data_IF_674119374407
#
_entry.id   IF_674119374407
#
_cell.length_a   1.000
_cell.length_b   1.000
_cell.length_c   1.000
_cell.angle_alpha   90.00
_cell.angle_beta   90.00
_cell.angle_gamma   90.00
#
_symmetry.space_group_name_H-M   'P 1'
#
loop_
_entity.id
_entity.type
_entity.pdbx_description
1 polymer ?
#
# COMPACT_ATOMS: atom_id res chain seq x y z
N UNK A 1 12.80 16.67 5.82
CA UNK A 1 12.68 16.09 4.58
C UNK A 1 11.20 15.11 5.01
N UNK A 2 11.52 14.12 5.46
CA UNK A 2 10.46 12.83 5.99
C UNK A 2 9.47 13.24 6.31
N UNK A 3 9.66 13.95 7.95
CA UNK A 3 8.24 14.90 8.56
C UNK A 3 7.29 15.83 7.75
N UNK A 4 7.93 16.70 6.82
CA UNK A 4 7.87 17.82 6.01
C UNK A 4 6.50 17.30 4.87
N UNK A 5 7.62 16.20 4.81
CA UNK A 5 6.15 15.22 3.33
C UNK A 5 5.10 14.43 4.53
N UNK A 6 5.19 13.75 5.39
CA UNK A 6 4.39 13.37 6.23
C UNK A 6 3.14 14.43 6.41
N UNK A 7 3.41 15.76 7.06
CA UNK A 7 2.18 17.09 7.23
C UNK A 7 2.24 17.63 6.25
N UNK A 8 2.69 17.48 5.06
CA UNK A 8 2.88 17.87 3.68
C UNK A 8 1.06 16.74 3.47
N UNK A 9 0.77 16.20 2.95
CA UNK A 9 -0.03 15.04 2.49
C UNK A 9 -1.34 15.14 4.32
N UNK A 10 -0.60 14.89 5.29
CA UNK A 10 -1.86 15.25 6.39
C UNK A 10 -2.84 16.38 6.28
N UNK A 11 -2.14 17.44 5.35
CA UNK A 11 -2.70 18.64 5.21
C UNK A 11 -3.27 18.87 3.99
N UNK A 12 -3.47 17.71 3.26
CA UNK A 12 -3.64 17.49 1.94
C UNK A 12 -3.30 18.31 1.04
N UNK A 13 -1.71 18.68 0.89
CA UNK A 13 -1.27 18.86 -0.09
C UNK A 13 -0.33 17.82 -0.41
N UNK A 14 -0.19 18.31 -2.06
CA UNK A 14 0.83 17.79 -2.88
C UNK A 14 2.49 17.93 -2.57
N UNK A 15 3.13 17.22 -2.90
CA UNK A 15 4.39 17.07 -2.16
C UNK A 15 5.60 16.37 -3.39
N UNK A 16 6.85 17.12 -4.05
CA UNK A 16 7.63 16.72 -4.28
C UNK A 16 8.91 16.70 -3.43
N UNK A 17 9.17 14.85 -3.49
CA UNK A 17 10.02 15.14 -2.26
C UNK A 17 11.26 14.65 -3.27
N UNK A 18 12.51 15.51 -3.46
CA UNK A 18 14.27 14.89 -3.99
C UNK A 18 14.96 14.55 -2.79
N UNK A 19 15.06 13.25 -2.74
CA UNK A 19 16.28 12.74 -2.23
C UNK A 19 17.41 11.55 -2.80
N UNK A 20 18.40 11.30 -2.05
CA UNK A 20 19.17 10.01 -2.70
C UNK A 20 18.18 8.90 -2.63
N UNK A 21 18.73 7.48 -3.03
CA UNK A 21 18.35 5.94 -2.53
C UNK A 21 18.63 5.88 -1.32
N UNK A 22 18.25 5.16 -0.52
CA UNK A 22 18.51 4.83 0.44
C UNK A 22 18.13 5.93 2.16
N UNK A 23 17.81 6.73 0.84
CA UNK A 23 16.74 8.26 2.28
C UNK A 23 15.96 8.17 2.94
N UNK A 24 15.11 7.08 2.86
CA UNK A 24 14.08 6.67 3.39
C UNK A 24 13.05 7.25 2.79
N UNK A 25 12.34 7.24 1.55
CA UNK A 25 11.77 7.86 0.93
C UNK A 25 10.44 7.16 1.18
N UNK A 26 10.39 6.03 1.79
CA UNK A 26 9.28 4.85 1.85
C UNK A 26 8.28 5.23 3.36
N UNK A 27 9.21 5.03 4.07
CA UNK A 27 8.98 5.49 5.66
C UNK A 27 7.84 6.68 5.44
N UNK A 28 7.97 8.02 5.03
CA UNK A 28 7.20 8.91 4.87
C UNK A 28 5.16 8.47 4.16
N UNK A 29 5.58 7.43 3.25
CA UNK A 29 4.58 6.74 2.59
C UNK A 29 3.80 5.69 3.76
N UNK A 30 4.39 5.40 4.30
CA UNK A 30 4.19 3.76 5.52
C UNK A 30 3.32 4.82 6.37
N UNK A 31 4.18 5.85 6.86
CA UNK A 31 3.34 6.48 8.19
C UNK A 31 1.87 7.10 8.01
N UNK A 32 1.70 8.00 6.52
CA UNK A 32 0.47 8.35 6.63
C UNK A 32 -0.19 7.60 6.20
N UNK A 33 -0.45 6.30 5.86
CA UNK A 33 -1.60 5.22 5.80
C UNK A 33 -1.44 4.97 7.34
N UNK A 34 -0.94 4.72 8.02
CA UNK A 34 -0.96 4.82 9.44
C UNK A 34 -1.92 5.58 10.30
N UNK A 35 -1.65 6.47 9.52
CA UNK A 35 -2.23 7.59 10.29
C UNK A 35 -3.33 8.04 9.86
N UNK A 36 -3.81 7.50 8.74
CA UNK A 36 -4.94 7.48 8.10
C UNK A 36 -6.40 6.75 8.89
N UNK A 37 -7.61 7.75 8.66
CA UNK A 37 -8.72 7.05 9.91
C UNK A 37 -9.16 5.88 9.19
N UNK A 38 -9.06 4.32 9.94
CA UNK A 38 -9.64 3.43 9.16
C UNK A 38 -11.13 3.36 8.89
N UNK A 39 -12.22 4.79 9.56
CA UNK A 39 -13.35 4.49 9.23
C UNK A 39 -13.42 5.27 7.53
N UNK A 40 -12.65 5.68 7.26
CA UNK A 40 -12.71 7.00 5.94
C UNK A 40 -12.18 5.50 4.70
N UNK A 41 -11.83 4.23 4.84
CA UNK A 41 -11.55 3.08 3.72
C UNK A 41 -10.86 3.41 2.90
N UNK A 42 -9.43 4.55 3.08
CA UNK A 42 -9.06 4.54 2.09
C UNK A 42 -7.63 4.09 1.76
N UNK A 43 -6.97 4.43 0.44
CA UNK A 43 -6.64 3.50 -0.32
C UNK A 43 -5.32 3.61 -0.57
N UNK A 44 -4.11 3.81 -0.65
CA UNK A 44 -2.64 4.18 -1.17
C UNK A 44 -2.62 3.61 -2.24
N UNK A 45 -2.06 4.50 -3.43
CA UNK A 45 -1.64 3.67 -4.74
C UNK A 45 -0.39 4.17 -4.92
N UNK A 46 0.95 3.42 -5.09
CA UNK A 46 1.98 3.57 -5.60
C UNK A 46 2.46 2.98 -6.37
N UNK A 47 3.18 3.32 -8.16
CA UNK A 47 3.23 3.88 -8.73
C UNK A 47 5.07 3.74 -9.07
N UNK A 48 4.99 2.57 -9.46
CA UNK A 48 6.98 2.10 -9.16
C UNK A 48 7.11 1.05 -10.93
N UNK A 49 7.93 1.85 -11.64
CA UNK A 49 8.53 1.37 -12.76
C UNK A 49 9.07 0.43 -13.23
N UNK A 50 9.60 -0.16 -11.86
CA UNK A 50 10.30 -1.69 -11.87
C UNK A 50 9.39 -2.93 -11.11
N UNK A 51 9.38 -3.82 -12.13
CA UNK A 51 8.76 -4.91 -11.25
C UNK A 51 9.55 -5.60 -9.83
N UNK A 52 10.56 -5.46 -9.97
CA UNK A 52 11.52 -5.93 -8.65
C UNK A 52 11.20 -5.17 -7.89
N UNK A 53 11.23 -3.42 -8.01
CA UNK A 53 10.95 -2.45 -6.72
C UNK A 53 9.38 -2.79 -6.10
N UNK A 54 8.32 -2.78 -6.84
CA UNK A 54 7.45 -3.12 -6.39
C UNK A 54 7.17 -4.26 -5.47
N UNK A 55 7.43 -5.67 -5.65
CA UNK A 55 7.67 -6.48 -5.16
C UNK A 55 8.41 -6.10 -3.73
N UNK A 56 9.43 -5.53 -3.14
CA UNK A 56 10.46 -5.29 -2.31
C UNK A 56 9.62 -4.25 -1.94
N UNK A 57 8.59 -3.27 -2.56
CA UNK A 57 7.84 -2.11 -1.27
C UNK A 57 6.76 -3.11 -0.82
N UNK A 58 6.24 -3.98 -2.11
CA UNK A 58 5.26 -4.48 -0.94
C UNK A 58 5.50 -5.31 -0.09
N UNK A 59 6.67 -6.26 -0.06
CA UNK A 59 6.87 -7.14 0.84
C UNK A 59 7.60 -6.37 2.38
N UNK A 60 8.32 -5.10 2.25
CA UNK A 60 8.65 -4.04 3.38
C UNK A 60 7.00 -3.44 4.12
N UNK A 61 6.06 -2.74 3.02
CA UNK A 61 4.62 -2.87 3.31
C UNK A 61 4.26 -4.04 4.54
N UNK A 62 4.39 -5.01 4.27
CA UNK A 62 3.52 -6.18 5.10
C UNK A 62 4.15 -6.77 5.83
N UNK A 63 5.84 -7.13 5.86
CA UNK A 63 6.71 -7.49 7.01
C UNK A 63 7.06 -6.83 8.05
N UNK A 64 7.21 -5.35 7.28
CA UNK A 64 7.83 -4.53 8.21
C UNK A 64 7.14 -3.45 8.99
N UNK A 65 5.65 -3.04 8.22
CA UNK A 65 4.99 -1.93 8.68
C UNK A 65 3.47 -2.37 9.11
N UNK A 66 3.15 -4.03 8.47
CA UNK A 66 1.99 -4.37 9.11
C UNK A 66 1.02 -4.38 7.49
N UNK A 67 1.30 -3.26 6.58
CA UNK A 67 0.45 -3.01 5.50
C UNK A 67 -0.09 -3.66 4.74
N UNK A 68 -1.21 -3.85 4.59
CA UNK A 68 -1.92 -4.76 3.76
C UNK A 68 -1.76 -4.38 2.13
N UNK A 69 -0.98 -4.74 1.56
CA UNK A 69 -0.32 -4.21 0.32
C UNK A 69 -0.33 -5.15 -0.92
N UNK A 70 -0.67 -4.99 -2.21
CA UNK A 70 -0.72 -5.84 -3.13
C UNK A 70 0.32 -5.34 -4.18
N UNK A 71 0.55 -5.83 -5.04
CA UNK A 71 1.50 -5.46 -6.27
C UNK A 71 0.45 -5.34 -7.58
N UNK A 72 0.88 -4.60 -8.01
CA UNK A 72 -0.79 -5.40 -9.30
C UNK A 72 0.53 -4.70 -10.49
N UNK A 73 1.15 -5.29 -11.34
CA UNK A 73 1.62 -5.44 -12.44
C UNK A 73 1.28 -6.48 -13.94
N UNK A 74 1.87 -6.96 -15.10
CA UNK A 74 1.34 -7.48 -16.51
C UNK A 74 1.69 -9.15 -15.82
N UNK A 75 2.39 -9.08 -14.30
CA UNK A 75 2.15 -10.82 -14.13
C UNK A 75 1.06 -11.24 -13.02
N UNK A 76 -0.28 -10.20 -13.07
CA UNK A 76 -1.33 -10.63 -12.36
C UNK A 76 -2.13 -10.75 -13.15
N UNK A 77 -3.16 -12.27 -12.84
CA UNK A 77 -3.60 -13.10 -12.96
C UNK A 77 -4.88 -11.99 -13.35
N UNK A 78 -5.52 -12.14 -14.45
CA UNK A 78 -7.15 -11.88 -15.46
C UNK A 78 -8.11 -12.43 -14.60
N UNK A 79 -7.96 -13.06 -13.61
CA UNK A 79 -8.91 -14.20 -14.16
C UNK A 79 -9.83 -13.67 -12.50
N UNK A 80 -11.03 -13.43 -12.70
CA UNK A 80 -12.08 -12.62 -11.37
C UNK A 80 -11.99 -13.32 -9.86
N UNK A 81 -11.74 -14.71 -10.13
CA UNK A 81 -11.81 -15.73 -9.08
C UNK A 81 -10.86 -15.33 -8.26
N UNK A 82 -9.61 -15.37 -9.02
CA UNK A 82 -8.25 -14.68 -8.70
C UNK A 82 -8.44 -13.20 -7.85
N UNK A 83 -8.82 -12.78 -8.59
CA UNK A 83 -9.55 -11.00 -7.77
C UNK A 83 -10.23 -10.93 -6.71
N UNK A 84 -10.85 -12.11 -7.03
CA UNK A 84 -12.06 -11.84 -5.71
C UNK A 84 -11.11 -12.61 -3.99
N UNK A 85 -10.77 -13.48 -4.33
CA UNK A 85 -9.81 -14.07 -3.34
C UNK A 85 -8.76 -12.76 -3.04
N UNK A 86 -8.19 -12.47 -3.66
CA UNK A 86 -6.86 -11.73 -3.42
C UNK A 86 -7.20 -9.98 -3.20
N UNK A 87 -8.52 -9.43 -3.39
CA UNK A 87 -8.93 -7.78 -3.37
C UNK A 87 -10.06 -8.05 -2.18
N UNK A 88 -10.81 -8.78 -2.02
CA UNK A 88 -12.01 -8.54 -1.29
C UNK A 88 -11.02 -8.48 0.30
N UNK A 89 -10.40 -9.52 0.31
CA UNK A 89 -8.84 -9.99 1.60
C UNK A 89 -8.88 -8.72 2.26
N UNK A 90 -8.43 -8.08 0.83
CA UNK A 90 -7.96 -6.74 1.88
C UNK A 90 -8.51 -5.98 2.08
N UNK A 91 -10.47 -5.79 1.86
CA UNK A 91 -11.25 -5.07 2.38
C UNK A 91 -11.36 -5.48 4.19
N UNK A 92 -11.97 -6.85 4.07
CA UNK A 92 -12.29 -7.41 5.22
C UNK A 92 -11.44 -8.40 6.12
N UNK A 93 -11.17 -8.76 7.05
CA UNK A 93 -9.93 -9.27 7.50
C UNK A 93 -10.96 -11.17 7.54
N UNK A 94 -12.20 -11.25 7.79
CA UNK A 94 -13.13 -12.17 7.32
C UNK A 94 -13.59 -12.53 5.90
N UNK A 95 -12.90 -13.85 5.90
CA UNK A 95 -13.39 -14.86 4.63
C UNK A 95 -15.18 -14.55 4.60
N UNK A 96 -15.53 -14.18 3.24
CA UNK A 96 -16.71 -14.53 2.92
C UNK A 96 -17.23 -16.06 2.99
N UNK A 97 -16.07 -17.01 2.25
CA UNK A 97 -16.33 -18.45 2.24
C UNK A 97 -15.82 -19.36 3.35
N UNK A 98 -16.11 -18.49 4.68
CA UNK A 98 -15.93 -19.53 6.03
C UNK A 98 -17.31 -19.43 6.46
N UNK A 99 -18.53 -19.11 5.99
CA UNK A 99 -19.51 -19.13 6.70
C UNK A 99 -20.57 -19.99 5.61
N UNK A 100 -19.96 -21.03 4.90
CA UNK A 100 -20.59 -22.60 4.16
C UNK A 100 -20.61 -23.63 4.53
N UNK A 101 -19.84 -23.65 5.53
CA UNK A 101 -20.09 -25.16 6.71
C UNK A 101 -20.12 -24.87 7.57
#
# INVERSE_FOLDING_TARGET
MQLRSILADQLKKDSLVSAGTGSGKTLPIAINILLDDPSKNKVTITISPLKRLQATQQEDFKSRYGIRTFAINDDTPHDEAWWTVHFYLIRTPENPFTSIY
#
